data_IF_446896398051
#
_entry.id   IF_446896398051
#
_cell.length_a   1.000
_cell.length_b   1.000
_cell.length_c   1.000
_cell.angle_alpha   90.00
_cell.angle_beta   90.00
_cell.angle_gamma   90.00
#
_symmetry.space_group_name_H-M   'P 1'
#
loop_
_entity.id
_entity.type
_entity.pdbx_description
1 polymer ?
#
# COMPACT_ATOMS: atom_id res chain seq x y z
N UNK A 1 0.71 29.69 0.24
CA UNK A 1 1.01 28.53 0.28
C UNK A 1 1.57 28.23 1.50
N UNK A 2 0.87 27.05 2.48
CA UNK A 2 1.60 27.14 3.48
C UNK A 2 3.22 25.88 3.55
N UNK A 3 4.38 26.24 3.95
CA UNK A 3 4.99 24.94 3.86
C UNK A 3 4.52 23.86 4.29
N UNK A 4 4.13 22.77 3.47
CA UNK A 4 3.81 21.54 3.82
C UNK A 4 5.35 21.08 4.66
N UNK A 5 4.56 20.85 6.26
CA UNK A 5 5.44 20.39 7.27
C UNK A 5 5.96 18.71 6.92
N UNK A 6 6.78 18.53 6.47
CA UNK A 6 7.69 17.24 6.12
C UNK A 6 7.54 16.24 7.40
N UNK A 7 7.48 15.23 7.22
CA UNK A 7 7.89 14.25 8.29
C UNK A 7 6.80 14.15 9.67
N UNK A 8 7.68 13.13 10.83
CA UNK A 8 5.99 13.24 11.64
C UNK A 8 6.01 14.26 12.26
N UNK A 9 6.89 15.28 12.62
CA UNK A 9 6.45 16.40 13.31
C UNK A 9 5.08 17.49 12.16
N UNK A 10 5.36 17.49 11.16
CA UNK A 10 4.52 17.89 10.11
C UNK A 10 3.19 17.33 9.66
N UNK A 11 3.28 15.70 10.39
CA UNK A 11 2.15 15.24 10.02
C UNK A 11 1.12 15.00 11.43
N UNK A 12 1.84 15.22 12.77
CA UNK A 12 1.42 15.76 13.72
C UNK A 12 0.64 17.30 13.43
N UNK A 13 1.18 18.02 13.37
CA UNK A 13 0.70 19.45 12.86
C UNK A 13 -0.26 19.41 11.91
N UNK A 14 -0.37 18.43 10.78
CA UNK A 14 -1.38 18.22 10.29
C UNK A 14 -2.82 17.57 10.76
N UNK A 15 -2.62 17.22 11.49
CA UNK A 15 -3.76 15.70 12.53
C UNK A 15 -4.52 16.87 13.32
N UNK A 16 -4.05 17.28 14.14
CA UNK A 16 -3.97 18.88 14.99
C UNK A 16 -5.13 19.66 14.25
N UNK A 17 -4.83 20.08 13.31
CA UNK A 17 -5.53 20.83 12.38
C UNK A 17 -6.77 20.27 11.92
N UNK A 18 -6.99 19.00 11.57
CA UNK A 18 -8.14 18.48 11.28
C UNK A 18 -8.85 18.44 12.41
N UNK A 19 -8.21 17.93 13.94
CA UNK A 19 -9.07 17.80 15.07
C UNK A 19 -9.79 19.04 15.56
N UNK A 20 -8.66 20.43 15.33
CA UNK A 20 -9.52 21.65 15.74
C UNK A 20 -10.91 21.64 14.27
N UNK A 21 -10.36 21.53 12.65
CA UNK A 21 -12.00 21.92 11.90
C UNK A 21 -13.05 20.61 11.95
N UNK A 22 -12.82 19.70 12.99
CA UNK A 22 -13.92 18.67 13.05
C UNK A 22 -14.23 18.50 14.66
N UNK A 23 -13.71 19.36 15.43
CA UNK A 23 -14.01 19.28 16.90
C UNK A 23 -13.77 18.42 17.32
N UNK A 24 -12.78 17.55 16.99
CA UNK A 24 -12.01 16.72 18.57
C UNK A 24 -11.27 17.15 19.09
N UNK A 25 -11.48 16.84 20.29
CA UNK A 25 -10.29 17.36 21.48
C UNK A 25 -9.42 16.43 22.09
N UNK A 26 -9.45 14.78 21.69
CA UNK A 26 -8.54 13.61 20.97
C UNK A 26 -8.72 12.95 19.88
N UNK A 27 -7.79 12.28 19.46
CA UNK A 27 -7.86 10.81 18.82
C UNK A 27 -7.31 9.74 19.07
N UNK A 28 -7.79 8.69 19.05
CA UNK A 28 -6.83 7.72 19.65
C UNK A 28 -6.78 7.08 18.16
N UNK A 29 -5.39 6.37 17.64
CA UNK A 29 -4.82 5.44 17.06
C UNK A 29 -4.21 4.31 17.26
N UNK A 30 -4.81 2.95 16.48
CA UNK A 30 -4.09 1.75 16.48
C UNK A 30 -3.81 0.81 15.66
N UNK A 31 -3.95 1.46 14.40
CA UNK A 31 -3.81 0.73 13.07
C UNK A 31 -1.88 1.01 12.73
N UNK A 32 -1.62 -0.01 13.03
CA UNK A 32 -0.15 0.05 12.68
C UNK A 32 0.37 0.72 11.76
N UNK A 33 -0.06 1.37 10.36
CA UNK A 33 0.70 2.30 9.39
C UNK A 33 0.19 3.32 9.89
N UNK A 34 -0.78 3.86 10.39
CA UNK A 34 -1.05 4.93 11.03
C UNK A 34 -0.25 5.71 11.61
N UNK A 35 0.41 4.50 13.21
CA UNK A 35 0.91 4.73 14.34
C UNK A 35 2.66 4.83 13.68
N UNK A 36 2.88 4.24 12.34
CA UNK A 36 4.20 4.07 11.75
C UNK A 36 4.19 5.75 11.35
N UNK A 37 3.51 5.81 10.39
CA UNK A 37 3.81 7.32 9.74
C UNK A 37 3.23 8.64 10.48
N UNK A 38 2.17 8.61 11.82
CA UNK A 38 2.73 9.63 12.65
C UNK A 38 3.86 9.47 13.59
N UNK A 39 4.36 8.62 14.32
CA UNK A 39 5.13 8.64 14.89
C UNK A 39 7.10 8.79 14.27
N UNK A 40 6.69 8.30 12.80
CA UNK A 40 8.03 7.74 12.47
C UNK A 40 9.38 6.69 13.05
N UNK A 41 8.72 6.22 13.79
CA UNK A 41 9.25 4.70 14.19
C UNK A 41 9.72 3.88 13.06
N UNK A 42 10.55 3.97 12.50
CA UNK A 42 11.09 2.85 11.54
C UNK A 42 11.46 1.49 12.68
N UNK A 43 10.86 0.35 11.55
CA UNK A 43 11.43 -0.91 11.95
C UNK A 43 10.68 -1.37 13.22
N UNK A 44 9.54 -0.89 13.87
CA UNK A 44 9.21 -1.08 14.97
C UNK A 44 7.86 -2.21 14.87
N UNK A 45 7.23 -1.70 14.13
CA UNK A 45 5.55 -2.28 13.60
C UNK A 45 6.17 -3.76 13.14
N UNK A 46 5.13 -5.18 13.64
CA UNK A 46 6.07 -6.45 12.51
C UNK A 46 4.46 -6.85 11.70
N UNK A 47 3.29 -5.71 11.93
CA UNK A 47 1.99 -5.85 10.78
C UNK A 47 1.72 -7.64 11.62
N UNK A 48 1.57 -7.62 12.57
CA UNK A 48 1.25 -9.64 12.76
C UNK A 48 -0.27 -9.45 13.12
N UNK A 49 -0.93 -8.11 13.46
CA UNK A 49 -2.72 -7.95 13.71
C UNK A 49 -2.90 -7.88 14.84
N UNK A 50 -1.28 -8.36 16.15
CA UNK A 50 -1.97 -8.83 17.60
C UNK A 50 -2.15 -7.27 18.46
N UNK A 51 -1.78 -6.09 17.40
CA UNK A 51 -1.89 -4.50 17.90
C UNK A 51 -1.61 -4.37 19.27
N UNK A 52 -0.24 -4.58 19.69
CA UNK A 52 0.03 -4.07 20.85
C UNK A 52 0.09 -2.78 21.48
N UNK A 53 -0.07 -1.50 20.14
CA UNK A 53 0.41 -0.59 20.33
C UNK A 53 -1.28 0.09 20.58
N UNK A 54 -1.31 1.76 20.94
CA UNK A 54 -1.99 2.34 21.16
C UNK A 54 -1.57 4.06 21.12
N UNK A 55 -1.82 4.83 20.27
CA UNK A 55 -1.68 6.65 20.49
C UNK A 55 -3.21 7.22 21.03
N UNK A 56 -2.44 8.40 21.72
CA UNK A 56 -3.86 9.42 21.96
C UNK A 56 -3.15 11.38 21.88
N UNK A 57 -3.83 11.29 20.47
CA UNK A 57 -3.36 12.74 20.57
C UNK A 57 -4.26 13.56 20.76
N UNK A 58 -3.79 14.59 21.65
CA UNK A 58 -4.35 15.90 21.92
C UNK A 58 -3.72 16.91 20.71
N UNK A 59 -4.56 18.55 21.36
CA UNK A 59 -3.79 19.83 20.83
C UNK A 59 -2.48 19.91 21.05
N UNK A 60 -2.07 19.55 22.64
CA UNK A 60 -0.72 19.96 22.69
C UNK A 60 -0.01 18.79 22.92
N UNK A 61 -0.23 17.02 23.61
CA UNK A 61 0.07 16.29 24.17
C UNK A 61 0.31 15.63 22.81
N UNK A 62 1.03 13.78 22.83
CA UNK A 62 1.09 12.94 22.01
C UNK A 62 1.75 11.66 23.05
N UNK A 63 1.03 10.88 23.29
CA UNK A 63 1.16 9.96 24.35
C UNK A 63 0.79 8.25 23.40
N UNK A 64 2.08 7.50 23.72
CA UNK A 64 2.06 5.99 23.26
C UNK A 64 2.23 5.35 23.73
N UNK A 65 1.25 4.08 24.12
CA UNK A 65 1.57 2.74 25.03
C UNK A 65 1.68 1.77 24.35
N UNK A 66 2.88 0.83 24.79
CA UNK A 66 2.97 -0.30 23.98
C UNK A 66 3.08 -1.46 25.20
N UNK A 67 3.89 -2.20 24.95
CA UNK A 67 4.15 -3.54 25.87
C UNK A 67 6.22 -3.26 25.96
N UNK A 68 6.48 -4.35 27.31
CA UNK A 68 7.59 -4.87 27.21
C UNK A 68 8.68 -5.08 25.93
N UNK A 69 7.89 -5.53 24.18
CA UNK A 69 8.42 -6.27 24.03
C UNK A 69 9.03 -5.17 22.88
N UNK A 70 7.98 -3.75 22.36
CA UNK A 70 8.05 -2.96 21.72
C UNK A 70 8.99 -1.83 22.38
N UNK A 71 9.12 -1.64 23.53
CA UNK A 71 9.23 -0.47 24.46
C UNK A 71 10.98 0.29 23.53
N UNK A 72 11.43 -0.54 23.85
CA UNK A 72 13.18 -0.40 23.53
C UNK A 72 13.07 -0.13 22.00
N UNK A 73 12.68 -1.18 21.09
CA UNK A 73 12.37 -0.52 20.07
C UNK A 73 11.89 0.67 19.36
N UNK A 74 10.60 1.08 20.09
CA UNK A 74 10.48 3.04 19.90
C UNK A 74 11.47 3.76 20.38
N UNK A 75 12.13 3.63 21.64
CA UNK A 75 13.04 4.90 22.13
C UNK A 75 14.11 4.63 21.25
N UNK A 76 14.77 3.79 20.42
CA UNK A 76 15.60 3.61 19.75
C UNK A 76 15.86 4.32 18.29
N UNK A 77 14.29 3.89 17.77
CA UNK A 77 13.67 3.77 16.26
C UNK A 77 13.19 5.49 16.47
N UNK A 78 12.57 5.90 16.90
CA UNK A 78 11.60 7.29 16.92
C UNK A 78 12.57 8.24 16.73
N UNK A 79 12.33 9.47 15.65
CA UNK A 79 13.30 10.28 15.43
C UNK A 79 13.55 11.28 16.79
N UNK A 80 14.51 11.91 16.69
CA UNK A 80 15.36 13.19 17.48
C UNK A 80 14.07 13.92 17.69
N UNK A 81 13.67 14.43 18.78
CA UNK A 81 13.01 15.55 18.97
C UNK A 81 11.73 14.98 19.00
N UNK A 82 11.13 13.83 18.74
CA UNK A 82 9.65 13.08 18.68
C UNK A 82 9.29 13.67 20.08
N UNK A 83 7.51 14.29 19.75
CA UNK A 83 6.64 14.87 20.88
C UNK A 83 6.38 13.38 21.48
N UNK A 84 6.23 12.48 21.07
CA UNK A 84 5.75 11.69 21.65
C UNK A 84 6.60 11.36 23.16
N UNK A 85 5.18 11.07 24.41
CA UNK A 85 5.20 10.48 25.34
C UNK A 85 5.19 8.76 25.48
N UNK A 86 6.18 8.04 25.68
CA UNK A 86 5.57 6.60 25.65
C UNK A 86 5.80 6.37 26.97
N UNK A 87 4.94 5.24 26.72
CA UNK A 87 4.73 4.74 28.28
C UNK A 87 4.41 2.55 27.90
N UNK A 88 4.89 1.93 29.06
CA UNK A 88 4.72 0.56 29.05
C UNK A 88 4.24 0.17 30.56
N UNK A 89 3.28 0.69 30.90
CA UNK A 89 2.56 0.75 32.13
C UNK A 89 1.38 -0.61 32.09
N UNK A 90 1.40 -1.58 32.68
CA UNK A 90 0.57 -2.34 33.12
C UNK A 90 -0.65 -2.26 33.09
N UNK A 91 -1.59 -2.28 32.13
CA UNK A 91 -2.97 -1.54 31.52
C UNK A 91 -3.13 -2.23 31.19
N UNK A 92 -4.67 -2.29 30.99
CA UNK A 92 -5.90 -2.52 30.19
C UNK A 92 -5.82 -1.35 28.83
N UNK A 93 -5.39 -1.55 28.01
CA UNK A 93 -5.12 -0.37 26.71
C UNK A 93 -6.54 0.13 26.85
N UNK A 94 -8.02 -0.51 26.87
CA UNK A 94 -8.88 0.58 26.50
C UNK A 94 -9.50 1.73 27.74
N UNK A 95 -9.21 1.12 28.85
CA UNK A 95 -8.58 2.14 30.24
C UNK A 95 -7.75 2.80 29.90
N UNK A 96 -6.64 2.67 29.71
CA UNK A 96 -5.73 3.70 29.61
C UNK A 96 -5.82 4.81 28.84
N UNK A 97 -6.85 4.45 27.19
CA UNK A 97 -7.80 5.60 26.77
C UNK A 97 -8.47 6.25 27.66
N UNK A 98 -9.28 6.00 28.54
CA UNK A 98 -9.93 6.39 29.24
C UNK A 98 -9.47 7.54 30.54
N UNK A 99 -8.32 6.77 30.90
CA UNK A 99 -7.49 7.71 31.82
C UNK A 99 -7.08 9.26 30.95
N UNK A 100 -6.42 8.85 29.62
CA UNK A 100 -5.74 9.89 28.84
C UNK A 100 -7.09 10.84 28.82
N UNK A 101 -8.24 10.36 28.05
CA UNK A 101 -9.40 11.37 27.98
C UNK A 101 -9.93 11.95 29.78
N UNK A 102 -9.93 11.41 30.40
CA UNK A 102 -9.35 12.17 31.89
C UNK A 102 -8.85 12.98 32.32
N UNK A 103 -7.71 12.47 31.77
CA UNK A 103 -6.32 13.54 32.62
C UNK A 103 -6.40 14.79 31.13
N UNK A 104 -6.75 14.77 30.31
CA UNK A 104 -6.94 16.20 29.39
C UNK A 104 -8.30 15.94 29.44
N UNK A 105 -9.13 15.81 29.97
CA UNK A 105 -10.72 16.67 30.07
C UNK A 105 -11.07 16.48 28.18
N UNK A 106 -10.89 15.34 27.63
CA UNK A 106 -10.99 15.28 26.54
C UNK A 106 -13.04 14.90 26.69
N UNK A 107 -13.56 15.10 25.70
CA UNK A 107 -15.38 14.82 25.95
C UNK A 107 -15.43 14.63 24.23
N UNK A 108 -14.69 14.71 23.70
CA UNK A 108 -14.47 14.51 22.21
C UNK A 108 -13.56 13.45 21.45
N UNK A 109 -13.64 11.99 21.71
CA UNK A 109 -12.19 11.35 21.11
C UNK A 109 -13.04 10.48 20.22
N UNK A 110 -12.04 11.35 18.88
CA UNK A 110 -11.92 10.51 17.47
C UNK A 110 -11.43 8.78 17.74
N UNK A 111 -12.13 8.12 17.12
CA UNK A 111 -11.46 6.59 16.65
C UNK A 111 -11.55 6.62 15.01
N UNK A 112 -10.89 5.20 14.84
CA UNK A 112 -10.32 5.24 13.34
C UNK A 112 -11.96 4.36 13.26
N UNK A 113 -11.78 3.83 12.18
CA UNK A 113 -13.22 3.52 11.47
C UNK A 113 -13.16 2.28 11.03
N UNK A 114 -12.17 1.14 11.45
CA UNK A 114 -11.70 -0.07 11.36
C UNK A 114 -11.28 -0.40 12.55
N UNK A 115 -11.35 0.09 13.49
CA UNK A 115 -10.70 -0.17 14.94
C UNK A 115 -11.72 -1.80 15.48
N UNK A 116 -11.09 -2.79 15.82
CA UNK A 116 -12.07 -3.56 16.00
C UNK A 116 -12.76 -3.50 17.43
N UNK A 117 -14.06 -4.14 17.12
CA UNK A 117 -15.29 -3.20 17.81
C UNK A 117 -14.83 -3.73 19.31
N UNK A 118 -14.25 -5.23 19.95
CA UNK A 118 -14.69 -5.40 20.90
C UNK A 118 -12.99 -4.18 21.80
N UNK A 119 -12.63 -4.18 21.03
CA UNK A 119 -11.86 -2.83 21.50
C UNK A 119 -12.42 -1.20 21.63
N UNK A 120 -13.14 -1.01 20.60
CA UNK A 120 -13.99 0.08 20.75
C UNK A 120 -14.93 0.03 21.82
N UNK A 121 -15.43 -0.76 22.00
CA UNK A 121 -16.51 -1.85 23.46
C UNK A 121 -16.08 -1.55 24.56
N UNK A 122 -14.32 -1.29 24.81
CA UNK A 122 -13.23 -1.71 26.06
C UNK A 122 -12.93 -0.07 25.96
N UNK A 123 -13.29 0.51 25.34
CA UNK A 123 -13.24 2.08 25.30
C UNK A 123 -14.34 3.03 25.91
N UNK A 124 -15.11 2.60 25.49
CA UNK A 124 -16.96 2.90 26.14
C UNK A 124 -17.17 2.12 27.43
N UNK A 125 -16.55 1.36 27.94
CA UNK A 125 -16.68 1.03 29.32
C UNK A 125 -15.53 1.42 30.18
N UNK A 126 -14.50 1.63 29.69
CA UNK A 126 -13.22 2.15 30.24
C UNK A 126 -13.65 3.75 30.75
N UNK A 127 -14.41 4.34 29.97
CA UNK A 127 -15.32 5.75 30.39
C UNK A 127 -16.06 5.67 31.09
N UNK A 128 -17.08 4.77 31.14
CA UNK A 128 -18.07 4.32 31.81
C UNK A 128 -17.80 4.39 33.32
N UNK A 129 -16.33 3.40 33.74
CA UNK A 129 -15.73 3.12 35.05
C UNK A 129 -15.07 4.57 35.15
N UNK A 130 -14.59 5.36 34.65
CA UNK A 130 -13.94 6.36 35.04
C UNK A 130 -14.83 7.80 35.33
N UNK A 131 -15.73 7.56 34.94
CA UNK A 131 -17.10 8.50 34.86
C UNK A 131 -17.01 9.75 34.19
N UNK A 132 -16.55 9.21 33.17
CA UNK A 132 -16.03 10.13 32.21
C UNK A 132 -17.45 10.17 31.21
N UNK A 133 -18.34 11.26 30.51
CA UNK A 133 -19.08 11.61 29.32
C UNK A 133 -18.47 12.39 28.01
N UNK A 134 -17.73 11.27 27.50
CA UNK A 134 -17.24 11.70 26.12
C UNK A 134 -18.08 10.82 24.88
N UNK A 135 -17.94 11.75 24.39
CA UNK A 135 -18.36 10.78 22.54
C UNK A 135 -17.43 9.86 21.69
N UNK A 136 -17.61 9.22 20.76
CA UNK A 136 -16.26 8.31 20.30
C UNK A 136 -16.63 8.21 18.92
N UNK A 137 -16.76 9.51 18.11
CA UNK A 137 -17.18 9.74 16.82
C UNK A 137 -15.93 8.97 15.52
N UNK A 138 -16.76 8.23 14.76
CA UNK A 138 -15.31 7.97 13.96
C UNK A 138 -14.80 8.83 13.11
N UNK A 139 -13.21 8.54 12.45
CA UNK A 139 -12.49 9.90 11.68
C UNK A 139 -13.12 9.52 10.30
N UNK A 140 -13.47 8.56 9.82
CA UNK A 140 -14.16 8.54 8.30
C UNK A 140 -13.03 8.47 6.95
N UNK A 141 -12.02 7.86 7.60
CA UNK A 141 -10.47 7.57 6.58
C UNK A 141 -9.90 8.40 6.94
N UNK A 142 -10.10 9.80 7.52
CA UNK A 142 -9.44 11.19 7.88
C UNK A 142 -7.80 10.72 7.86
N UNK A 143 -7.09 10.49 8.52
CA UNK A 143 -5.62 9.56 8.33
C UNK A 143 -5.58 8.79 7.40
N UNK A 144 -6.42 7.77 6.51
CA UNK A 144 -5.84 7.23 4.91
C UNK A 144 -5.77 8.39 4.08
N UNK A 145 -6.56 9.22 4.35
CA UNK A 145 -6.31 10.43 3.09
C UNK A 145 -5.77 11.37 3.48
N UNK A 146 -4.39 11.45 4.86
CA UNK A 146 -3.82 12.47 4.91
C UNK A 146 -2.49 11.55 4.55
N UNK A 147 -2.42 9.94 4.64
CA UNK A 147 -1.27 9.06 3.93
C UNK A 147 -1.61 9.39 2.34
N UNK A 148 -2.70 9.63 1.90
CA UNK A 148 -2.73 9.18 0.44
C UNK A 148 -1.43 10.37 -0.65
N UNK A 149 -1.03 11.43 0.34
CA UNK A 149 -0.43 12.56 -0.32
C UNK A 149 1.16 12.43 0.56
N UNK A 150 1.77 11.63 -0.53
CA UNK A 150 3.36 11.46 -0.16
C UNK A 150 4.20 12.70 0.21
N UNK A 151 4.79 12.57 1.39
CA UNK A 151 6.17 13.61 1.62
C UNK A 151 7.27 13.53 0.73
N UNK A 152 8.23 14.22 0.43
CA UNK A 152 9.34 13.78 -0.04
C UNK A 152 10.47 12.72 0.46
N UNK A 153 10.52 12.69 1.70
CA UNK A 153 10.61 11.39 2.35
C UNK A 153 10.58 9.75 2.24
N UNK A 154 8.73 10.23 2.14
CA UNK A 154 8.52 9.10 2.06
C UNK A 154 8.46 8.52 0.23
N UNK A 155 8.13 9.36 -0.72
CA UNK A 155 8.74 9.10 -1.79
C UNK A 155 10.22 8.33 -2.11
N UNK A 156 11.10 9.28 -1.46
CA UNK A 156 12.49 8.72 -1.74
C UNK A 156 12.46 6.99 -1.17
N UNK A 157 12.07 6.99 -0.59
CA UNK A 157 11.79 5.61 0.24
C UNK A 157 10.88 4.68 -0.56
N UNK A 158 9.75 4.82 -0.94
CA UNK A 158 9.13 4.04 -2.31
C UNK A 158 9.60 4.02 -3.51
N UNK A 159 10.99 5.16 -3.89
CA UNK A 159 11.55 5.22 -4.96
C UNK A 159 12.86 3.83 -5.09
N UNK A 160 13.30 4.17 -3.43
CA UNK A 160 14.26 3.25 -3.01
C UNK A 160 13.89 1.20 -3.22
N UNK A 161 12.72 1.58 -2.06
CA UNK A 161 12.03 -0.38 -2.76
C UNK A 161 12.06 -0.53 -4.13
N UNK A 162 10.94 0.34 -5.06
CA UNK A 162 10.98 0.43 -6.55
C UNK A 162 12.32 -0.17 -7.34
N UNK A 163 13.49 0.58 -6.85
CA UNK A 163 14.61 0.10 -7.49
C UNK A 163 15.30 -1.26 -7.36
N UNK A 164 14.77 -1.80 -5.98
CA UNK A 164 14.75 -3.60 -5.53
C UNK A 164 13.70 -4.39 -6.52
N UNK A 165 12.55 -3.94 -6.96
CA UNK A 165 12.14 -4.67 -7.30
C UNK A 165 12.06 -4.92 -8.65
N UNK A 166 12.76 -3.64 -9.75
CA UNK A 166 13.03 -3.01 -10.86
C UNK A 166 14.33 -4.50 -11.10
N UNK A 167 15.76 -4.29 -10.37
CA UNK A 167 16.46 -4.90 -10.29
C UNK A 167 16.28 -6.84 -10.13
N UNK A 168 15.35 -6.99 -9.09
CA UNK A 168 14.58 -8.53 -9.31
C UNK A 168 13.87 -8.84 -10.70
N UNK A 169 13.55 -7.86 -11.12
CA UNK A 169 12.71 -8.20 -12.75
C UNK A 169 14.10 -8.56 -13.86
N UNK A 170 14.95 -7.65 -13.80
CA UNK A 170 16.21 -7.97 -14.63
C UNK A 170 16.55 -9.13 -14.03
N UNK A 171 16.94 -9.42 -12.78
CA UNK A 171 17.69 -10.74 -12.72
C UNK A 171 16.64 -12.27 -13.35
N UNK A 172 14.86 -11.87 -13.28
CA UNK A 172 13.92 -13.25 -13.36
C UNK A 172 14.29 -12.97 -15.03
N UNK A 173 14.26 -11.80 -15.57
CA UNK A 173 14.14 -12.19 -17.03
C UNK A 173 15.75 -13.28 -17.73
N UNK A 174 16.61 -13.50 -16.65
CA UNK A 174 17.75 -14.20 -16.99
C UNK A 174 17.45 -15.28 -16.12
N UNK A 175 16.77 -15.96 -15.12
CA UNK A 175 16.58 -16.62 -14.50
C UNK A 175 15.52 -17.77 -14.71
N UNK A 176 14.70 -17.22 -15.41
CA UNK A 176 13.51 -17.67 -15.94
C UNK A 176 13.41 -18.65 -17.01
N UNK A 177 13.21 -20.01 -17.02
CA UNK A 177 13.35 -21.15 -17.90
C UNK A 177 12.28 -22.15 -18.41
N UNK A 178 12.38 -23.17 -19.10
CA UNK A 178 11.45 -24.64 -18.52
C UNK A 178 11.88 -25.19 -18.15
N UNK A 179 11.08 -25.79 -17.04
CA UNK A 179 11.46 -27.06 -16.28
C UNK A 179 11.77 -26.30 -14.51
N UNK A 180 11.46 -24.94 -14.40
CA UNK A 180 11.02 -24.87 -13.05
C UNK A 180 9.43 -24.45 -12.71
N UNK A 181 9.25 -24.74 -11.36
CA UNK A 181 8.11 -24.54 -11.00
C UNK A 181 8.07 -23.02 -10.32
N UNK A 182 6.39 -22.62 -10.67
CA UNK A 182 6.39 -21.76 -9.85
C UNK A 182 6.63 -21.31 -8.22
N UNK A 183 6.25 -21.96 -7.78
CA UNK A 183 7.49 -22.20 -6.20
C UNK A 183 8.71 -21.41 -6.57
N UNK A 184 9.61 -22.36 -7.29
CA UNK A 184 10.94 -22.19 -7.44
C UNK A 184 10.76 -20.75 -8.17
N UNK A 185 10.64 -20.44 -8.93
CA UNK A 185 10.42 -18.90 -9.22
C UNK A 185 10.06 -17.85 -8.37
N UNK A 186 9.04 -18.04 -7.69
CA UNK A 186 9.04 -17.39 -6.77
C UNK A 186 9.99 -17.12 -5.50
N UNK A 187 10.58 -18.48 -4.85
CA UNK A 187 11.36 -18.17 -4.13
C UNK A 187 12.67 -17.86 -4.69
N UNK A 188 13.24 -17.74 -5.72
CA UNK A 188 14.25 -17.04 -6.40
C UNK A 188 13.99 -15.38 -6.54
N UNK A 189 12.94 -15.22 -6.77
CA UNK A 189 12.82 -13.78 -6.57
C UNK A 189 12.63 -12.99 -5.39
N UNK A 190 12.06 -13.75 -4.68
CA UNK A 190 11.64 -13.29 -2.85
C UNK A 190 12.95 -13.12 -2.50
N UNK A 191 14.35 -14.43 -2.47
CA UNK A 191 15.38 -14.32 -2.29
C UNK A 191 16.18 -12.98 -2.51
N UNK A 192 16.59 -12.77 -4.01
CA UNK A 192 16.89 -12.05 -4.76
C UNK A 192 16.47 -10.58 -4.13
N UNK A 193 15.07 -10.05 -3.89
CA UNK A 193 15.08 -8.85 -3.09
C UNK A 193 15.40 -8.72 -1.77
N UNK A 194 15.60 -10.04 -0.78
CA UNK A 194 16.16 -9.99 0.52
C UNK A 194 17.75 -9.41 0.13
N UNK A 195 18.38 -10.37 -0.43
CA UNK A 195 19.62 -10.46 -1.08
C UNK A 195 20.13 -8.54 -1.76
N UNK A 196 19.58 -7.89 -2.36
CA UNK A 196 19.38 -7.16 -2.37
C UNK A 196 19.26 -5.65 -1.74
N UNK A 197 18.81 -5.81 -0.17
CA UNK A 197 18.45 -4.71 0.61
C UNK A 197 16.99 -4.46 1.01
N UNK A 198 16.24 -5.70 0.38
CA UNK A 198 14.90 -5.40 0.73
C UNK A 198 14.31 -5.88 2.26
N UNK A 199 14.02 -5.27 3.25
CA UNK A 199 13.74 -5.35 4.73
C UNK A 199 12.14 -6.21 4.69
N UNK A 200 11.41 -6.37 3.83
CA UNK A 200 10.65 -7.45 3.69
C UNK A 200 9.95 -7.67 2.25
N UNK A 201 9.05 -8.45 2.14
CA UNK A 201 8.41 -8.15 0.75
C UNK A 201 6.96 -7.42 1.27
N UNK A 202 6.25 -6.29 -0.10
CA UNK A 202 5.58 -5.36 -0.06
C UNK A 202 4.07 -6.83 0.27
N UNK A 203 4.37 -7.67 -0.58
CA UNK A 203 2.99 -8.83 0.01
C UNK A 203 3.38 -10.20 -0.61
N UNK A 204 2.79 -10.87 -0.73
CA UNK A 204 2.89 -12.30 -1.22
C UNK A 204 3.32 -12.08 -2.31
N UNK A 205 4.41 -12.59 -3.06
CA UNK A 205 4.75 -12.68 -3.97
C UNK A 205 3.42 -13.59 -5.48
N UNK A 206 3.16 -13.02 -6.34
CA UNK A 206 2.38 -13.77 -6.96
C UNK A 206 3.31 -14.32 -8.85
N UNK A 207 3.49 -15.53 -8.80
CA UNK A 207 4.41 -16.35 -9.84
C UNK A 207 3.54 -17.40 -10.53
N UNK A 208 2.85 -16.94 -11.56
CA UNK A 208 1.88 -17.69 -11.96
C UNK A 208 2.60 -18.09 -13.67
N UNK A 209 2.09 -19.54 -14.28
CA UNK A 209 2.59 -20.03 -15.37
C UNK A 209 1.49 -20.37 -16.16
N UNK A 210 1.51 -20.12 -17.81
CA UNK A 210 0.82 -20.68 -18.62
C UNK A 210 -0.89 -20.57 -18.31
N UNK A 211 -1.50 -21.32 -18.38
CA UNK A 211 -3.30 -20.90 -17.24
C UNK A 211 -3.55 -20.32 -16.41
N UNK A 212 -2.52 -20.53 -15.42
CA UNK A 212 -2.27 -20.30 -14.06
C UNK A 212 -2.43 -18.85 -14.06
N UNK A 213 -1.46 -18.31 -15.20
CA UNK A 213 -1.72 -16.36 -15.32
C UNK A 213 -3.51 -16.02 -15.69
N UNK A 214 -4.37 -16.72 -16.17
CA UNK A 214 -6.00 -16.61 -16.02
C UNK A 214 -6.01 -15.90 -14.63
N UNK A 215 -5.87 -15.92 -13.47
CA UNK A 215 -5.76 -15.83 -12.06
C UNK A 215 -5.42 -14.55 -11.76
N UNK A 216 -6.01 -13.74 -12.24
CA UNK A 216 -5.13 -12.16 -11.22
C UNK A 216 -3.97 -12.70 -9.94
N UNK A 217 -5.08 -13.22 -9.10
CA UNK A 217 -4.63 -13.57 -7.76
C UNK A 217 -4.08 -14.72 -7.69
N UNK A 218 -3.11 -15.41 -8.44
CA UNK A 218 -2.69 -16.77 -8.21
C UNK A 218 -2.03 -16.89 -7.22
N UNK A 219 -2.12 -18.64 -6.75
CA UNK A 219 -1.38 -19.12 -5.49
C UNK A 219 -0.64 -19.98 -6.47
N UNK A 220 1.12 -19.61 -6.12
CA UNK A 220 2.31 -20.10 -7.07
C UNK A 220 2.28 -21.43 -6.59
N UNK A 221 2.13 -22.13 -7.79
CA UNK A 221 1.72 -24.19 -7.77
C UNK A 221 3.23 -24.77 -7.99
N UNK A 222 2.92 -26.08 -8.22
CA UNK A 222 4.18 -26.72 -8.11
C UNK A 222 4.11 -27.28 -9.66
N UNK A 223 3.04 -26.21 -10.36
CA UNK A 223 3.13 -26.34 -11.92
C UNK A 223 4.69 -26.05 -12.51
N UNK A 224 5.08 -26.49 -13.20
CA UNK A 224 6.35 -26.66 -14.56
C UNK A 224 6.67 -25.40 -15.36
N UNK A 225 7.15 -24.54 -15.30
CA UNK A 225 6.86 -23.67 -16.40
C UNK A 225 7.23 -24.62 -18.14
N UNK A 226 6.41 -24.14 -19.18
CA UNK A 226 6.76 -24.85 -20.33
C UNK A 226 7.20 -23.96 -21.47
N UNK A 227 7.72 -24.25 -22.53
CA UNK A 227 7.78 -23.33 -23.29
C UNK A 227 6.65 -22.98 -23.68
N UNK A 228 6.59 -21.90 -24.40
CA UNK A 228 5.13 -20.74 -25.09
C UNK A 228 4.12 -20.22 -23.81
N UNK A 229 4.72 -20.66 -22.59
CA UNK A 229 3.94 -20.30 -21.23
C UNK A 229 4.30 -19.04 -21.11
N UNK A 230 2.88 -17.75 -21.02
CA UNK A 230 3.38 -16.87 -20.20
C UNK A 230 3.71 -17.01 -18.79
N UNK A 231 4.84 -16.17 -18.27
CA UNK A 231 4.95 -16.19 -16.84
C UNK A 231 4.67 -14.68 -15.99
N UNK A 232 3.74 -14.26 -15.45
CA UNK A 232 3.39 -13.31 -14.54
C UNK A 232 3.88 -13.07 -13.24
N UNK A 233 4.47 -11.93 -13.13
CA UNK A 233 5.31 -11.90 -11.90
C UNK A 233 4.61 -10.71 -11.21
N UNK A 234 3.74 -10.99 -10.80
CA UNK A 234 3.32 -9.52 -9.77
C UNK A 234 3.71 -9.76 -7.96
N UNK A 235 4.54 -8.54 -7.63
CA UNK A 235 5.19 -8.70 -6.41
C UNK A 235 6.04 -7.32 -6.13
N UNK A 236 6.26 -6.97 -5.19
CA UNK A 236 7.61 -5.52 -4.41
C UNK A 236 8.16 -5.97 -3.32
N UNK A 237 9.23 -5.12 -3.18
CA UNK A 237 9.77 -5.08 -1.97
C UNK A 237 9.70 -4.13 -0.94
N UNK A 238 9.79 -4.54 0.55
CA UNK A 238 9.26 -3.23 1.43
C UNK A 238 10.72 -2.87 1.82
N UNK A 239 10.86 -1.76 2.17
CA UNK A 239 11.89 -1.10 2.64
C UNK A 239 11.77 0.29 3.35
N UNK A 240 12.16 0.30 4.83
CA UNK A 240 12.13 1.22 5.92
C UNK A 240 10.13 1.30 5.93
N UNK A 241 9.75 0.02 6.25
CA UNK A 241 8.15 -0.11 5.73
C UNK A 241 7.68 0.70 4.90
N UNK A 242 8.38 1.12 3.93
CA UNK A 242 7.17 1.60 2.59
C UNK A 242 7.24 0.49 1.21
N UNK A 243 6.01 0.34 0.92
CA UNK A 243 6.22 -0.75 0.04
C UNK A 243 6.43 0.13 -1.81
N UNK A 244 7.05 -1.31 -2.67
CA UNK A 244 6.69 -1.02 -4.03
C UNK A 244 5.90 -1.96 -4.58
N UNK A 245 5.48 -1.59 -5.41
CA UNK A 245 4.05 -2.98 -6.33
C UNK A 245 4.59 -2.53 -8.19
N UNK A 246 4.69 -3.94 -8.32
CA UNK A 246 5.04 -3.68 -9.44
C UNK A 246 4.52 -5.62 -10.27
N UNK A 247 3.62 -5.26 -11.62
CA UNK A 247 3.71 -6.77 -12.71
C UNK A 247 3.95 -6.97 -13.78
N UNK A 248 4.73 -7.57 -14.04
CA UNK A 248 5.19 -7.43 -15.69
C UNK A 248 4.52 -9.15 -15.54
N UNK A 249 4.44 -9.19 -16.92
CA UNK A 249 4.40 -10.55 -17.39
C UNK A 249 5.58 -10.86 -18.79
N UNK A 250 6.18 -12.12 -19.02
CA UNK A 250 7.01 -12.58 -20.04
C UNK A 250 6.77 -13.62 -20.54
N UNK A 251 7.30 -14.02 -21.46
CA UNK A 251 6.74 -15.32 -22.31
C UNK A 251 8.33 -16.09 -22.58
N UNK A 252 7.93 -17.61 -22.10
CA UNK A 252 9.23 -18.46 -21.99
C UNK A 252 9.34 -19.01 -23.86
N UNK A 253 9.71 -18.62 -24.64
CA UNK A 253 9.94 -18.90 -26.18
C UNK A 253 9.16 -18.00 -27.21
N UNK A 254 8.86 -18.24 -28.49
CA UNK A 254 7.49 -17.57 -29.15
C UNK A 254 6.28 -17.61 -28.57
N UNK A 255 5.85 -16.52 -28.51
CA UNK A 255 4.43 -16.32 -28.08
C UNK A 255 3.72 -16.27 -29.50
N UNK A 256 2.01 -16.93 -28.74
CA UNK A 256 1.24 -16.94 -30.00
C UNK A 256 0.79 -15.82 -30.45
N UNK A 257 0.08 -15.67 -31.93
CA UNK A 257 -0.79 -14.83 -32.15
C UNK A 257 -1.73 -13.90 -31.06
N UNK A 258 -2.30 -14.62 -30.23
CA UNK A 258 -3.52 -14.44 -29.27
C UNK A 258 -2.46 -13.75 -28.39
N UNK A 259 -1.74 -14.20 -27.57
CA UNK A 259 -0.54 -13.69 -26.63
C UNK A 259 -0.31 -12.22 -26.95
N UNK A 260 0.15 -12.48 -28.29
CA UNK A 260 0.79 -11.04 -28.74
C UNK A 260 -0.66 -9.75 -28.60
N UNK A 261 -1.59 -10.49 -28.68
CA UNK A 261 -2.68 -9.22 -29.00
C UNK A 261 -3.30 -8.72 -27.37
N UNK A 262 -3.14 -10.20 -27.11
CA UNK A 262 -4.03 -9.16 -25.61
C UNK A 262 -2.36 -8.46 -24.94
N UNK A 263 -1.19 -8.93 -25.22
CA UNK A 263 -0.31 -8.26 -24.39
C UNK A 263 -0.45 -7.02 -24.65
N UNK A 264 0.06 -6.47 -25.96
CA UNK A 264 -0.15 -5.18 -26.55
C UNK A 264 -1.38 -4.43 -26.35
N UNK A 265 -2.83 -4.76 -26.08
CA UNK A 265 -4.04 -4.32 -25.74
C UNK A 265 -3.76 -4.05 -24.54
N UNK A 266 -3.16 -4.73 -23.12
CA UNK A 266 -2.91 -4.25 -21.91
C UNK A 266 -2.27 -3.25 -21.87
N UNK A 267 -0.62 -3.50 -22.45
CA UNK A 267 0.20 -2.16 -22.44
C UNK A 267 -0.18 -0.84 -23.13
N UNK A 268 -1.14 -1.15 -24.22
CA UNK A 268 -1.72 0.11 -24.97
C UNK A 268 -2.82 1.10 -23.71
N UNK A 269 -3.34 0.32 -23.19
CA UNK A 269 -4.62 0.37 -22.62
C UNK A 269 -3.34 1.02 -21.01
N UNK A 270 -2.64 0.61 -20.48
CA UNK A 270 -1.54 1.10 -19.82
C UNK A 270 -0.83 2.19 -19.79
N UNK A 271 -0.18 2.80 -21.22
CA UNK A 271 0.09 3.69 -21.73
C UNK A 271 -1.09 4.87 -22.02
N UNK A 272 -1.90 4.76 -22.53
CA UNK A 272 -2.74 5.41 -22.25
C UNK A 272 -3.47 6.21 -21.19
N UNK A 273 -3.82 5.23 -19.85
CA UNK A 273 -4.50 5.30 -18.71
C UNK A 273 -2.92 6.68 -17.96
N UNK A 274 -1.67 5.57 -17.93
CA UNK A 274 -0.78 6.67 -17.42
C UNK A 274 -0.87 8.19 -17.97
N UNK A 275 -1.18 8.63 -19.27
CA UNK A 275 -1.27 9.36 -19.77
C UNK A 275 -2.22 10.68 -19.94
N UNK A 276 -3.43 9.86 -19.39
CA UNK A 276 -4.57 10.67 -18.62
C UNK A 276 -4.00 10.99 -17.26
N UNK A 277 -3.60 10.60 -16.31
CA UNK A 277 -3.36 10.88 -15.06
C UNK A 277 -2.99 12.25 -14.75
N UNK A 278 -3.26 13.13 -14.05
CA UNK A 278 -2.85 14.37 -13.59
C UNK A 278 -3.73 14.42 -12.19
N UNK A 279 -2.82 15.82 -11.54
CA UNK A 279 -3.75 16.31 -10.14
C UNK A 279 -5.30 17.11 -10.26
N UNK A 280 -6.28 16.74 -9.63
CA UNK A 280 -7.53 17.05 -9.93
C UNK A 280 -8.35 15.97 -10.80
N UNK A 281 -7.58 15.02 -11.56
CA UNK A 281 -8.55 13.98 -12.08
C UNK A 281 -9.00 13.14 -11.20
N UNK A 282 -10.49 12.66 -11.87
CA UNK A 282 -11.29 11.42 -10.83
C UNK A 282 -10.63 10.15 -11.57
N UNK A 283 -10.30 9.67 -10.23
CA UNK A 283 -9.63 8.27 -10.81
C UNK A 283 -10.85 7.33 -10.99
N UNK A 284 -11.83 7.55 -10.66
CA UNK A 284 -12.73 6.53 -11.68
C UNK A 284 -13.11 6.77 -13.19
N UNK A 285 -13.04 7.99 -13.62
CA UNK A 285 -12.79 8.58 -15.04
C UNK A 285 -11.65 7.46 -15.59
N UNK A 286 -10.59 7.85 -14.94
CA UNK A 286 -9.48 6.83 -15.14
C UNK A 286 -9.45 5.31 -15.09
N UNK A 287 -10.58 5.23 -14.32
CA UNK A 287 -10.66 3.38 -14.70
C UNK A 287 -11.77 3.24 -15.86
N UNK A 288 -12.72 4.41 -15.83
CA UNK A 288 -13.25 4.43 -17.24
C UNK A 288 -12.87 3.80 -18.01
N UNK A 289 -11.98 4.87 -18.65
CA UNK A 289 -10.83 4.59 -19.80
C UNK A 289 -10.30 3.37 -19.60
N UNK A 290 -9.76 2.94 -18.73
CA UNK A 290 -9.23 1.81 -19.09
C UNK A 290 -10.21 0.34 -19.66
N UNK A 291 -11.65 0.33 -18.72
CA UNK A 291 -12.87 -0.57 -19.14
C UNK A 291 -12.89 -0.09 -20.64
N UNK A 292 -13.14 0.75 -21.19
CA UNK A 292 -13.45 1.47 -22.74
C UNK A 292 -12.79 0.79 -23.42
N UNK A 293 -11.09 0.62 -22.95
CA UNK A 293 -9.90 0.33 -24.08
C UNK A 293 -10.10 -0.94 -24.45
N UNK A 294 -10.35 -1.84 -23.00
CA UNK A 294 -9.96 -3.53 -23.16
C UNK A 294 -11.25 -3.72 -23.90
N UNK A 295 -12.66 -2.99 -23.71
CA UNK A 295 -13.70 -3.39 -23.94
C UNK A 295 -14.38 -3.38 -25.47
N UNK A 296 -14.04 -2.56 -25.77
CA UNK A 296 -13.56 -1.71 -27.40
C UNK A 296 -12.81 -2.85 -28.30
N UNK A 297 -11.93 -3.33 -27.35
CA UNK A 297 -11.10 -4.50 -28.47
C UNK A 297 -12.17 -5.79 -28.32
N UNK A 298 -12.69 -6.06 -27.42
CA UNK A 298 -13.78 -7.32 -27.30
C UNK A 298 -13.23 -8.27 -26.34
N UNK A 299 -12.35 -7.60 -25.29
CA UNK A 299 -12.19 -8.62 -23.84
C UNK A 299 -12.40 -7.81 -22.67
N UNK A 300 -13.46 -7.00 -22.75
CA UNK A 300 -13.99 -6.38 -21.31
C UNK A 300 -14.65 -7.50 -20.41
N UNK A 301 -15.44 -8.62 -20.69
CA UNK A 301 -15.82 -9.36 -19.91
C UNK A 301 -14.50 -10.53 -19.06
N UNK A 302 -13.31 -9.80 -19.28
CA UNK A 302 -12.29 -10.74 -19.22
C UNK A 302 -11.13 -9.69 -18.52
N UNK A 303 -11.74 -8.58 -18.02
CA UNK A 303 -10.93 -7.63 -17.06
C UNK A 303 -12.20 -7.16 -15.60
N UNK A 304 -11.51 -7.26 -14.69
CA UNK A 304 -12.97 -7.57 -13.53
C UNK A 304 -12.49 -6.94 -12.43
N UNK A 305 -11.19 -6.25 -12.47
CA UNK A 305 -10.78 -5.48 -11.12
C UNK A 305 -10.77 -4.37 -11.42
N UNK A 306 -9.98 -3.09 -10.24
CA UNK A 306 -10.57 -2.00 -10.19
C UNK A 306 -8.64 -1.87 -11.27
N UNK A 307 -8.44 -0.23 -11.85
CA UNK A 307 -7.36 -0.13 -12.62
C UNK A 307 -5.81 0.13 -11.93
N UNK A 308 -6.14 0.43 -10.07
CA UNK A 308 -5.52 0.53 -9.39
C UNK A 308 -5.59 1.38 -8.24
N UNK A 309 -4.55 1.03 -7.23
CA UNK A 309 -4.75 1.52 -6.28
C UNK A 309 -3.84 2.29 -5.34
N UNK A 310 -3.67 3.18 -4.39
CA UNK A 310 -2.61 4.11 -3.01
C UNK A 310 -1.88 3.20 -3.14
N UNK A 311 -0.34 3.26 -3.15
CA UNK A 311 0.68 2.13 -2.20
C UNK A 311 1.09 3.42 -1.10
N UNK A 312 1.92 2.79 0.29
CA UNK A 312 2.47 3.39 0.72
C UNK A 312 3.20 2.68 2.15
N UNK A 313 2.56 2.55 3.22
CA UNK A 313 3.03 1.31 4.30
C UNK A 313 2.00 0.42 4.02
N UNK A 314 0.82 0.56 3.98
CA UNK A 314 0.08 -0.12 3.42
C UNK A 314 0.48 -0.90 1.91
N UNK A 315 0.23 -2.05 1.36
CA UNK A 315 0.44 -2.19 0.07
C UNK A 315 -1.00 -1.65 -0.75
N UNK A 316 -2.23 -1.34 -0.12
CA UNK A 316 -3.54 -0.92 -0.85
C UNK A 316 -3.56 0.28 0.23
N UNK A 317 -3.50 1.17 -0.21
CA UNK A 317 -4.03 2.61 0.58
C UNK A 317 -4.94 3.57 -0.77
N UNK A 318 -5.07 4.91 -0.29
CA UNK A 318 -6.11 5.35 -1.11
C UNK A 318 -5.29 6.63 -1.67
N UNK A 319 -5.68 6.94 -3.07
CA UNK A 319 -6.90 6.67 -3.65
C UNK A 319 -6.68 5.81 -4.30
N UNK A 320 -8.10 5.35 -4.67
CA UNK A 320 -8.39 4.28 -5.50
C UNK A 320 -8.96 3.94 -6.74
N UNK A 321 -8.39 3.22 -7.99
CA UNK A 321 -9.22 4.02 -9.33
C UNK A 321 -9.58 2.71 -9.68
N UNK A 322 -11.17 2.94 -9.31
CA UNK A 322 -12.18 1.97 -9.33
C UNK A 322 -13.63 2.36 -9.29
N UNK A 323 -14.45 1.61 -9.03
CA UNK A 323 -16.08 2.19 -9.06
C UNK A 323 -16.31 3.59 -8.44
N UNK A 324 -16.05 3.76 -7.56
CA UNK A 324 -16.39 5.72 -6.64
C UNK A 324 -15.28 6.55 -7.14
N UNK A 325 -15.96 7.28 -7.37
CA UNK A 325 -15.24 8.90 -7.62
C UNK A 325 -13.87 9.16 -6.45
N UNK A 326 -13.20 9.66 -7.21
CA UNK A 326 -12.06 10.22 -5.86
C UNK A 326 -11.15 11.36 -6.64
N UNK A 327 -11.03 12.29 -6.09
CA UNK A 327 -10.49 13.47 -7.06
C UNK A 327 -8.67 13.03 -6.26
N UNK A 328 -7.78 13.02 -7.32
CA UNK A 328 -6.49 12.64 -7.28
C UNK A 328 -5.67 14.00 -6.62
N UNK A 329 -4.93 14.08 -5.76
CA UNK A 329 -4.34 15.26 -5.22
C UNK A 329 -2.74 14.69 -5.82
N UNK A 330 -2.22 16.15 -5.61
CA UNK A 330 -0.88 16.06 -6.36
C UNK A 330 0.06 15.57 -5.14
N UNK A 331 1.16 14.80 -5.48
CA UNK A 331 1.89 13.97 -4.21
C UNK A 331 0.81 12.59 -4.16
N UNK A 332 -0.01 12.47 -4.58
CA UNK A 332 -0.44 10.95 -4.50
C UNK A 332 0.35 9.65 -5.03
N UNK A 333 0.51 8.71 -4.41
CA UNK A 333 1.05 7.39 -5.13
C UNK A 333 0.54 6.62 -5.35
N UNK A 334 0.37 5.98 -6.35
CA UNK A 334 -1.15 4.85 -7.09
C UNK A 334 -0.38 3.75 -8.02
N UNK A 335 -0.71 2.98 -8.50
CA UNK A 335 -0.61 2.01 -9.37
C UNK A 335 -1.27 2.32 -10.40
N UNK A 336 -0.99 1.59 -11.88
CA UNK A 336 -1.52 1.84 -12.74
C UNK A 336 -1.58 0.07 -13.15
N UNK A 337 -2.65 -0.62 -12.89
CA UNK A 337 -2.52 -2.08 -13.42
C UNK A 337 -3.11 -2.62 -14.75
N UNK A 338 -3.51 -2.26 -15.40
CA UNK A 338 -4.84 -3.31 -16.44
C UNK A 338 -4.38 -4.57 -17.01
N UNK A 339 -5.52 -5.54 -16.79
CA UNK A 339 -5.07 -6.93 -17.12
C UNK A 339 -6.57 -7.57 -18.18
N UNK A 340 -5.61 -8.45 -18.71
CA UNK A 340 -6.66 -9.07 -19.64
C UNK A 340 -6.71 -10.78 -19.37
N UNK A 341 -7.48 -11.54 -18.71
CA UNK A 341 -7.28 -13.01 -18.32
C UNK A 341 -8.20 -13.69 -18.78
N UNK A 342 -7.32 -14.53 -19.96
CA UNK A 342 -8.28 -15.48 -20.47
C UNK A 342 -7.93 -17.25 -19.87
N UNK A 343 -9.58 -17.85 -19.49
CA UNK A 343 -9.42 -18.97 -18.84
C UNK A 343 -9.19 -20.13 -19.97
N UNK A 344 -7.81 -20.82 -19.96
CA UNK A 344 -7.57 -22.14 -20.69
C UNK A 344 -6.04 -21.09 -21.65
N UNK A 345 -6.02 -20.09 -21.70
CA UNK A 345 -5.16 -19.33 -22.57
C UNK A 345 -3.89 -18.66 -21.87
N UNK A 346 -4.70 -18.02 -20.63
CA UNK A 346 -3.38 -17.38 -20.06
C UNK A 346 -3.79 -15.97 -19.62
N UNK A 347 -3.43 -15.20 -18.99
CA UNK A 347 -3.45 -13.54 -18.64
C UNK A 347 -2.14 -12.86 -18.82
N UNK A 348 -2.65 -11.38 -18.67
CA UNK A 348 -1.67 -10.23 -18.79
C UNK A 348 -2.10 -9.32 -18.00
N UNK A 349 -1.20 -8.79 -16.96
CA UNK A 349 -0.99 -7.59 -16.77
C UNK A 349 0.39 -7.04 -16.08
N UNK A 350 0.12 -5.55 -17.03
CA UNK A 350 1.58 -4.62 -16.47
C UNK A 350 0.78 -3.26 -15.32
N UNK A 351 1.93 -3.58 -14.45
CA UNK A 351 1.67 -2.66 -13.57
C UNK A 351 2.67 -1.90 -13.76
N UNK A 352 2.65 -0.22 -12.98
CA UNK A 352 3.39 0.47 -12.92
C UNK A 352 3.02 1.23 -11.55
N UNK A 353 3.56 1.91 -10.91
CA UNK A 353 3.34 2.72 -9.63
C UNK A 353 4.35 3.83 -9.42
N UNK A 354 3.46 5.40 -9.03
CA UNK A 354 4.29 6.50 -9.53
C UNK A 354 3.87 7.13 -8.28
N UNK A 355 4.43 8.72 -8.72
CA UNK A 355 3.64 9.87 -7.92
C UNK A 355 3.11 10.80 -9.14
N UNK A 356 1.85 11.58 -8.51
CA UNK A 356 0.88 11.95 -9.33
C UNK A 356 1.26 13.88 -9.22
N UNK A 357 1.90 14.17 -10.06
CA UNK A 357 2.12 15.36 -10.70
C UNK A 357 0.92 16.13 -11.16
N UNK A 358 1.36 17.73 -10.48
CA UNK A 358 0.30 18.66 -11.29
C UNK A 358 0.08 18.67 -12.52
N UNK A 359 0.99 18.19 -13.53
CA UNK A 359 0.68 18.38 -14.89
C UNK A 359 0.61 16.84 -15.78
N UNK A 360 0.95 15.91 -14.65
CA UNK A 360 0.96 14.54 -14.84
C UNK A 360 1.52 13.40 -14.10
N UNK A 361 1.73 12.32 -14.34
CA UNK A 361 2.39 11.05 -13.64
C UNK A 361 3.40 10.90 -13.66
N UNK A 362 4.35 10.56 -12.76
CA UNK A 362 5.76 9.80 -12.87
C UNK A 362 6.43 8.91 -12.31
N UNK A 363 6.39 7.81 -12.96
CA UNK A 363 6.68 6.58 -12.84
C UNK A 363 7.87 6.23 -12.00
N UNK A 364 7.89 5.56 -10.68
CA UNK A 364 8.94 4.68 -10.22
C UNK A 364 9.90 3.81 -11.12
N UNK A 365 8.85 2.66 -11.53
CA UNK A 365 9.21 1.62 -11.93
C UNK A 365 9.94 1.61 -13.28
N UNK A 366 11.06 1.75 -13.85
CA UNK A 366 11.77 1.58 -15.17
C UNK A 366 11.91 0.72 -15.82
N UNK A 367 11.54 -0.77 -15.29
CA UNK A 367 10.98 -1.67 -16.22
C UNK A 367 10.82 -1.70 -17.12
N UNK A 368 11.08 -2.47 -18.36
CA UNK A 368 9.97 -2.39 -20.21
C UNK A 368 8.62 -2.87 -19.37
N UNK A 369 8.34 -2.19 -20.62
CA UNK A 369 6.82 -2.14 -20.98
C UNK A 369 6.53 -3.54 -22.08
N UNK A 370 8.06 -3.70 -23.10
CA UNK A 370 8.02 -4.34 -24.21
C UNK A 370 7.87 -5.95 -23.61
N UNK A 371 7.22 -6.51 -24.70
CA UNK A 371 7.55 -7.96 -23.79
C UNK A 371 8.36 -8.54 -24.52
N UNK A 372 8.93 -8.86 -23.13
CA UNK A 372 10.45 -9.90 -22.63
C UNK A 372 9.54 -11.34 -23.55
N UNK A 373 10.29 -11.95 -24.44
CA UNK A 373 10.72 -13.13 -24.97
C UNK A 373 11.99 -13.90 -24.47
N UNK A 374 11.63 -14.68 -23.30
CA UNK A 374 12.79 -15.95 -22.90
C UNK A 374 13.45 -16.50 -23.65
N UNK A 375 14.30 -16.62 -24.50
CA UNK A 375 14.96 -17.85 -25.24
C UNK A 375 14.91 -19.05 -24.44
N UNK A 376 14.80 -19.77 -24.98
CA UNK A 376 14.72 -21.18 -24.56
C UNK A 376 15.04 -22.91 -25.44
#
# INVERSE_FOLDING_TARGET
MSEILNGPAGRIARLRTLMAERGYDAVVVRDEANLRWLTGAMRVFDYTGEYPHVAFVTADECFLHTDSRYFNSFEENMPAGSPWKLDMDEIDMPRWVAEHARSTKSRVVAVEDDMHINFFRGIERGLEDCSICASLPLMHGDLQLMRAVKDAEEIELMRHAQSITDAAFAHMCEFVRPGYTEKQLRTELETFMFDHGADDLAFGSIVASGPNTANPHAISSDRVVEKGDFVLMDYGAGYRDYKSDMTRTVCVGEPSEKQREIYDIVRRTHEECVAAIHAGVDGHDIHLLSKKIIGDAGYGEYYGHGLGHGVGIDIHELPVFGRKSNIVEEGAVITVEPGIYLPGVGGVRLEDYGVVTKDGYEPFTTSTHELVVIDC
#
